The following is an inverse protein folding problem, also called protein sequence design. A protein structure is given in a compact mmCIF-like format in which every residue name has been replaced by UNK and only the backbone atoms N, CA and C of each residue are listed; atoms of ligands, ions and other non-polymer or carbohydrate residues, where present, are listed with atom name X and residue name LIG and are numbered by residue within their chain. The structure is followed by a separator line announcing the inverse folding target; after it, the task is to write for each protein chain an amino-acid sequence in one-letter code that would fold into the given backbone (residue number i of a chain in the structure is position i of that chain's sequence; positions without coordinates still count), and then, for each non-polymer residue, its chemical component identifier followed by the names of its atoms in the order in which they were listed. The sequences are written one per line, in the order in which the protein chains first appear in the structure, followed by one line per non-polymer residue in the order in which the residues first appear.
data_IF_863329392900
#
_entry.id   IF_863329392900
#
_cell.length_a   1.000
_cell.length_b   1.000
_cell.length_c   1.000
_cell.angle_alpha   90.00
_cell.angle_beta   90.00
_cell.angle_gamma   90.00
#
_symmetry.space_group_name_H-M   'P 1'
#
loop_
_entity.id
_entity.type
_entity.pdbx_description
1 polymer ?
#
# COMPACT_ATOMS: atom_id res chain seq x y z
N UNK A 1 9.35 5.24 -15.97
CA UNK A 1 7.76 5.36 -15.86
C UNK A 1 7.26 7.04 -15.38
N UNK A 2 6.61 7.55 -16.18
CA UNK A 2 5.53 8.57 -15.26
C UNK A 2 4.99 7.96 -14.25
N UNK A 3 4.48 8.74 -12.87
CA UNK A 3 4.21 8.42 -11.74
C UNK A 3 3.42 9.87 -11.45
N UNK A 4 2.22 9.72 -11.04
CA UNK A 4 1.26 10.16 -10.00
C UNK A 4 1.54 9.87 -8.77
N UNK A 5 0.63 10.31 -7.45
CA UNK A 5 0.27 9.86 -6.39
C UNK A 5 -1.32 10.61 -5.92
N UNK A 6 -1.95 9.91 -5.64
CA UNK A 6 -3.37 10.87 -5.37
C UNK A 6 -3.66 10.20 -3.77
N UNK A 7 -3.33 11.47 -3.15
CA UNK A 7 -3.12 11.04 -1.40
C UNK A 7 -4.63 10.95 -1.09
N UNK A 8 -5.11 9.92 -0.85
CA UNK A 8 -6.41 9.70 -0.63
C UNK A 8 -6.75 9.32 0.91
N UNK A 9 -5.40 9.48 1.70
CA UNK A 9 -5.53 9.22 3.48
C UNK A 9 -6.16 10.48 3.98
N UNK A 10 -7.48 10.93 3.18
CA UNK A 10 -7.80 12.69 3.41
C UNK A 10 -7.94 12.82 4.91
N UNK A 11 -8.02 12.37 5.70
CA UNK A 11 -8.30 12.35 7.19
C UNK A 11 -7.24 12.32 8.24
N UNK A 12 -5.66 12.20 7.74
CA UNK A 12 -4.58 12.70 8.74
C UNK A 12 -4.14 13.24 7.89
N UNK A 13 -3.92 14.61 7.93
CA UNK A 13 -2.69 15.15 7.43
C UNK A 13 -1.73 15.08 7.39
N UNK A 14 -1.23 15.26 8.62
CA UNK A 14 0.51 14.47 8.69
C UNK A 14 0.60 13.27 7.36
N UNK A 15 -0.17 12.54 7.36
CA UNK A 15 0.06 11.76 6.29
C UNK A 15 0.10 12.36 5.11
N UNK A 16 -0.62 13.17 5.10
CA UNK A 16 -0.50 13.82 3.06
C UNK A 16 0.45 14.89 3.26
N UNK A 17 1.01 15.21 4.81
CA UNK A 17 2.44 16.31 4.51
C UNK A 17 3.80 15.73 3.94
N UNK A 18 3.54 14.00 4.84
CA UNK A 18 4.93 13.32 4.77
C UNK A 18 4.77 12.70 3.21
N UNK A 19 3.92 12.42 2.87
CA UNK A 19 3.76 12.01 1.76
C UNK A 19 4.36 13.24 0.22
N UNK A 20 4.10 13.97 0.77
CA UNK A 20 4.07 15.18 -0.29
C UNK A 20 5.43 15.44 -0.26
N UNK A 21 5.98 15.41 0.89
CA UNK A 21 7.27 15.57 1.00
C UNK A 21 8.20 14.30 0.29
N UNK A 22 8.05 13.47 0.54
CA UNK A 22 8.33 11.74 0.42
C UNK A 22 8.53 12.47 -1.22
N UNK A 23 7.60 12.52 -1.71
CA UNK A 23 7.07 12.72 -3.71
C UNK A 23 8.00 13.81 -4.14
N UNK A 24 8.34 14.97 -3.17
CA UNK A 24 9.25 16.51 -3.93
C UNK A 24 10.77 15.87 -3.62
N UNK A 25 10.82 14.86 -3.22
CA UNK A 25 12.40 14.36 -2.93
C UNK A 25 12.74 13.46 -3.95
N UNK A 26 11.83 13.35 -4.71
CA UNK A 26 11.90 12.43 -5.48
C UNK A 26 11.34 12.61 -7.13
N UNK A 27 10.69 14.26 -6.68
CA UNK A 27 9.98 14.73 -8.43
C UNK A 27 8.61 14.41 -8.40
N UNK A 28 7.96 13.35 -7.88
CA UNK A 28 6.66 12.73 -7.99
C UNK A 28 5.29 13.83 -7.96
N UNK A 29 4.74 14.18 -8.46
CA UNK A 29 3.93 14.89 -7.99
C UNK A 29 2.55 14.25 -7.42
N UNK A 30 1.93 14.74 -6.16
CA UNK A 30 0.73 14.49 -5.17
C UNK A 30 -0.68 15.37 -5.50
N UNK A 31 -1.36 14.51 -6.04
CA UNK A 31 -2.97 15.07 -5.86
C UNK A 31 -3.39 14.78 -4.87
N UNK A 32 -3.82 15.97 -3.94
CA UNK A 32 -4.83 16.17 -2.93
C UNK A 32 -5.62 17.12 -2.73
N UNK A 33 -6.63 16.99 -2.15
CA UNK A 33 -7.86 18.10 -1.54
C UNK A 33 -7.72 18.72 -0.10
N UNK A 34 -8.43 19.49 0.22
CA UNK A 34 -8.54 19.39 1.51
C UNK A 34 -8.90 18.17 2.55
N UNK A 35 -8.50 18.86 3.96
CA UNK A 35 -8.52 17.30 4.35
C UNK A 35 -10.04 17.49 4.76
N UNK A 36 -10.07 15.99 4.88
CA UNK A 36 -11.62 15.69 5.32
C UNK A 36 -12.69 15.05 3.57
N UNK A 37 -11.82 15.19 2.76
CA UNK A 37 -12.37 15.68 1.29
C UNK A 37 -12.93 13.96 1.16
N UNK A 38 -13.60 13.53 0.21
CA UNK A 38 -13.62 12.16 -0.43
C UNK A 38 -12.56 11.50 -0.76
N UNK A 39 -12.09 9.80 0.00
CA UNK A 39 -10.79 9.68 -0.70
C UNK A 39 -11.28 9.39 -2.09
N UNK A 40 -12.40 8.44 -2.46
CA UNK A 40 -12.36 8.10 -4.14
C UNK A 40 -12.49 9.75 -4.96
N UNK A 41 -13.18 10.52 -4.77
CA UNK A 41 -12.71 12.05 -5.37
C UNK A 41 -11.23 12.09 -5.74
N UNK A 42 -10.56 12.16 -4.64
CA UNK A 42 -9.06 12.09 -4.66
C UNK A 42 -8.39 11.42 -5.72
N UNK A 43 -8.14 10.07 -5.99
CA UNK A 43 -8.29 9.20 -6.89
C UNK A 43 -8.84 9.03 -7.90
N UNK A 44 -9.91 9.60 -8.08
CA UNK A 44 -10.73 9.85 -9.22
C UNK A 44 -9.83 10.73 -10.59
N UNK A 45 -9.76 12.33 -9.84
CA UNK A 45 -8.82 13.07 -10.40
C UNK A 45 -7.66 13.58 -10.55
N UNK A 46 -6.77 12.02 -9.31
CA UNK A 46 -5.81 11.94 -10.04
C UNK A 46 -5.70 10.65 -11.21
N UNK A 47 -6.42 10.37 -11.85
CA UNK A 47 -6.62 9.43 -12.60
C UNK A 47 -6.89 10.02 -13.73
N UNK A 48 -7.68 11.36 -13.69
CA UNK A 48 -8.48 11.96 -14.95
C UNK A 48 -7.24 12.72 -15.16
N UNK A 49 -6.29 12.96 -14.55
CA UNK A 49 -4.72 14.11 -14.52
C UNK A 49 -4.20 13.50 -14.96
N UNK A 50 -4.05 12.12 -15.08
CA UNK A 50 -2.65 11.16 -15.29
C UNK A 50 -3.06 10.95 -17.01
N UNK A 51 -4.21 10.50 -16.97
CA UNK A 51 -4.94 10.95 -18.73
C UNK A 51 -4.54 11.69 -19.29
N UNK A 52 -5.21 12.69 -19.11
CA UNK A 52 -4.95 14.22 -19.88
C UNK A 52 -3.66 14.59 -19.77
N UNK A 53 -2.28 14.18 -19.33
CA UNK A 53 -0.73 14.55 -19.30
C UNK A 53 -0.22 12.83 -19.37
N UNK A 54 -1.03 11.86 -20.00
CA UNK A 54 -0.14 10.82 -20.63
C UNK A 54 0.52 10.21 -19.70
N UNK A 55 0.44 10.56 -18.12
CA UNK A 55 1.39 9.46 -17.11
C UNK A 55 1.13 8.03 -17.05
N UNK A 56 2.32 7.40 -17.22
CA UNK A 56 1.87 5.86 -17.18
C UNK A 56 1.13 5.00 -16.04
N UNK A 57 1.37 5.69 -14.47
CA UNK A 57 0.97 4.92 -13.21
C UNK A 57 0.79 5.81 -12.36
N UNK A 58 -0.84 5.03 -11.89
CA UNK A 58 -1.17 6.51 -10.99
C UNK A 58 -1.15 5.51 -9.46
N UNK A 59 -0.26 6.04 -8.32
CA UNK A 59 -0.26 5.27 -7.05
C UNK A 59 -1.44 5.90 -6.21
N UNK A 60 -2.28 4.99 -5.26
CA UNK A 60 -3.23 5.43 -4.22
C UNK A 60 -2.85 5.41 -3.32
N UNK A 61 -2.96 6.47 -1.95
CA UNK A 61 -1.94 6.50 -1.23
C UNK A 61 -3.53 6.11 -0.04
N UNK A 62 -3.70 4.86 0.58
CA UNK A 62 -5.08 4.79 1.50
C UNK A 62 -4.99 5.27 3.02
N UNK A 63 -6.39 5.32 3.44
CA UNK A 63 -6.45 5.39 5.03
C UNK A 63 -6.01 3.45 5.34
N UNK A 64 -5.18 3.49 6.37
CA UNK A 64 -4.41 2.65 7.07
C UNK A 64 -4.76 1.99 8.43
N UNK A 65 -5.88 3.03 8.71
CA UNK A 65 -6.39 2.62 10.43
C UNK A 65 -7.47 3.19 10.70
N UNK A 66 -8.55 2.14 11.49
CA UNK A 66 -9.49 2.84 11.96
C UNK A 66 -9.76 2.32 13.42
N UNK A 67 -9.40 3.01 13.92
CA UNK A 67 -9.04 2.95 15.51
C UNK A 67 -10.84 3.46 15.90
N UNK A 68 -11.34 3.67 14.62
CA UNK A 68 -13.14 4.12 15.23
C UNK A 68 -13.80 3.67 13.98
N UNK A 69 -14.78 2.57 14.29
CA UNK A 69 -15.51 1.87 13.22
C UNK A 69 -15.67 1.09 12.09
N UNK A 70 -16.42 0.46 11.81
CA UNK A 70 -17.32 -0.36 10.59
C UNK A 70 -17.09 -0.05 9.36
N UNK A 71 -16.54 1.58 9.38
CA UNK A 71 -16.34 1.98 8.03
C UNK A 71 -15.47 1.76 7.12
N UNK A 72 -14.23 1.42 7.14
CA UNK A 72 -13.56 1.62 6.62
C UNK A 72 -13.14 0.48 5.26
N UNK A 73 -13.71 -0.82 5.36
CA UNK A 73 -13.84 -1.43 4.05
C UNK A 73 -14.97 -1.23 3.11
N UNK A 74 -16.04 -0.59 3.89
CA UNK A 74 -16.74 0.69 2.91
C UNK A 74 -16.54 1.50 1.91
N UNK A 75 -15.59 2.39 2.92
CA UNK A 75 -14.90 3.27 2.46
C UNK A 75 -13.97 2.79 1.02
N UNK A 76 -13.16 1.65 1.48
CA UNK A 76 -12.07 1.40 0.49
C UNK A 76 -12.72 0.42 -0.46
N UNK A 77 -14.26 -0.16 -0.55
CA UNK A 77 -15.01 -0.51 -1.80
C UNK A 77 -15.45 0.27 -2.76
N UNK A 78 -15.74 1.59 -1.63
CA UNK A 78 -16.20 2.68 -2.84
C UNK A 78 -14.86 3.00 -3.58
N UNK A 79 -13.94 3.05 -2.63
CA UNK A 79 -12.56 3.93 -3.48
C UNK A 79 -12.16 2.70 -4.58
N UNK A 80 -12.15 1.52 -4.66
CA UNK A 80 -11.94 0.60 -5.36
C UNK A 80 -13.06 0.45 -6.51
N UNK A 81 -14.42 0.36 -6.27
CA UNK A 81 -15.18 1.03 -7.62
C UNK A 81 -14.93 2.29 -7.98
N UNK A 82 -14.46 3.20 -7.57
CA UNK A 82 -14.54 4.55 -8.34
C UNK A 82 -13.05 4.21 -9.38
N UNK A 83 -12.51 4.28 -8.34
CA UNK A 83 -10.63 3.76 -9.25
C UNK A 83 -10.73 3.13 -10.22
N UNK A 84 -11.35 2.06 -10.36
CA UNK A 84 -11.30 0.37 -11.25
C UNK A 84 -9.55 0.26 -11.21
N UNK A 85 -8.99 0.31 -10.05
CA UNK A 85 -7.54 -0.28 -10.36
C UNK A 85 -7.36 -1.55 -10.79
N UNK A 86 -6.25 -1.56 -11.80
CA UNK A 86 -5.49 -2.36 -12.46
C UNK A 86 -4.69 -3.61 -11.51
N UNK A 87 -4.45 -3.17 -10.33
CA UNK A 87 -3.75 -3.60 -9.01
C UNK A 87 -4.01 -3.31 -7.74
N UNK A 88 -4.60 -4.17 -7.01
CA UNK A 88 -4.62 -3.99 -5.56
C UNK A 88 -3.50 -4.76 -4.52
N UNK A 89 -2.51 -4.20 -3.94
CA UNK A 89 -1.51 -4.14 -3.25
C UNK A 89 -1.84 -4.00 -1.54
N UNK A 90 -1.78 -5.12 -1.06
CA UNK A 90 -1.92 -4.76 0.33
C UNK A 90 -0.09 -4.62 1.16
N UNK A 91 -0.12 -3.38 2.16
CA UNK A 91 1.27 -3.39 3.06
C UNK A 91 1.16 -3.86 4.07
N UNK A 92 2.03 -4.75 4.45
CA UNK A 92 1.85 -5.08 5.53
C UNK A 92 3.16 -5.04 6.59
N UNK A 93 3.28 -5.10 7.47
CA UNK A 93 4.31 -4.79 8.82
C UNK A 93 4.84 -5.96 9.30
N UNK A 94 5.81 -6.46 8.76
CA UNK A 94 6.26 -7.92 9.17
C UNK A 94 6.53 -8.48 10.43
N UNK A 95 6.84 -6.89 11.26
CA UNK A 95 6.91 -7.35 12.74
C UNK A 95 5.48 -7.19 13.78
N UNK A 96 4.49 -7.46 12.98
CA UNK A 96 3.21 -7.06 13.33
C UNK A 96 2.57 -8.48 13.33
N UNK A 97 3.53 -9.56 13.31
CA UNK A 97 3.67 -10.87 13.61
C UNK A 97 2.03 -11.61 12.78
N UNK A 98 1.09 -12.29 13.69
CA UNK A 98 -0.08 -12.24 13.53
C UNK A 98 -1.13 -11.73 13.31
N UNK A 99 -0.77 -10.17 13.93
CA UNK A 99 -2.06 -9.36 13.34
C UNK A 99 -1.72 -8.94 11.68
N UNK A 100 -0.54 -9.12 11.19
CA UNK A 100 -0.71 -8.63 9.56
C UNK A 100 -1.49 -9.69 8.89
N UNK A 101 -1.17 -10.77 9.38
CA UNK A 101 -2.34 -11.97 8.65
C UNK A 101 -3.35 -11.61 8.96
N UNK A 102 -4.31 -11.34 9.41
CA UNK A 102 -5.55 -10.69 10.20
C UNK A 102 -6.17 -9.56 9.48
N UNK A 103 -5.04 -8.35 9.06
CA UNK A 103 -5.05 -7.34 8.51
C UNK A 103 -5.62 -7.70 6.95
N UNK A 104 -4.62 -8.64 6.31
CA UNK A 104 -4.53 -9.23 5.14
C UNK A 104 -5.81 -9.96 5.05
N UNK A 105 -6.10 -10.94 5.44
CA UNK A 105 -7.85 -11.46 5.61
C UNK A 105 -8.51 -10.50 5.24
N UNK A 106 -8.73 -9.59 6.32
CA UNK A 106 -10.12 -8.57 6.33
C UNK A 106 -10.01 -7.78 5.21
N UNK A 107 -8.79 -7.39 4.15
CA UNK A 107 -8.96 -6.83 2.83
C UNK A 107 -8.38 -7.98 2.02
N UNK A 108 -8.75 -9.21 2.11
CA UNK A 108 -9.49 -9.80 0.85
C UNK A 108 -10.54 -10.18 0.37
N UNK A 109 -11.28 -9.45 1.29
CA UNK A 109 -13.06 -8.92 0.79
C UNK A 109 -13.19 -7.86 -0.68
N UNK A 110 -11.91 -7.03 -0.95
CA UNK A 110 -11.68 -6.52 -1.67
C UNK A 110 -10.99 -6.40 -3.26
N UNK A 111 -10.24 -7.82 -2.65
CA UNK A 111 -10.10 -8.64 -3.97
C UNK A 111 -8.32 -8.56 -4.39
N UNK A 112 -7.67 -8.07 -3.31
CA UNK A 112 -5.95 -8.35 -3.73
C UNK A 112 -5.21 -9.39 -4.44
N UNK A 113 -4.04 -8.31 -5.00
CA UNK A 113 -3.61 -9.26 -6.13
C UNK A 113 -2.24 -9.18 -6.00
N UNK A 114 -1.23 -8.70 -4.89
CA UNK A 114 -0.13 -8.77 -4.18
C UNK A 114 -0.27 -8.11 -3.20
N UNK A 115 1.12 -8.52 -2.32
CA UNK A 115 1.50 -7.53 -1.32
C UNK A 115 2.96 -7.28 -1.07
N UNK A 116 3.38 -5.93 -0.09
CA UNK A 116 4.51 -6.06 0.02
C UNK A 116 4.99 -5.76 1.76
N UNK A 117 5.73 -6.46 2.21
CA UNK A 117 6.18 -6.58 3.19
C UNK A 117 7.44 -5.30 3.89
N UNK A 118 6.99 -4.62 4.90
CA UNK A 118 8.17 -3.76 5.66
C UNK A 118 8.86 -4.22 6.55
N UNK A 119 9.88 -3.38 7.07
CA UNK A 119 10.74 -3.80 8.34
C UNK A 119 11.16 -5.22 8.54
N UNK A 120 11.61 -5.94 7.34
CA UNK A 120 11.58 -7.23 6.91
C UNK A 120 13.54 -7.71 7.42
N UNK A 121 14.13 -6.24 7.55
CA UNK A 121 16.09 -6.35 8.21
C UNK A 121 15.12 -6.81 9.78
N UNK A 122 14.17 -6.41 10.41
CA UNK A 122 14.19 -6.55 11.90
C UNK A 122 13.43 -7.83 11.69
N UNK A 123 13.08 -8.56 10.91
CA UNK A 123 12.23 -10.26 11.26
C UNK A 123 13.20 -10.87 11.01
N UNK A 124 13.80 -11.54 12.27
CA UNK A 124 14.31 -13.01 12.53
C UNK A 124 14.03 -14.06 11.95
N UNK A 125 12.25 -13.90 11.87
CA UNK A 125 11.84 -15.53 11.84
C UNK A 125 11.23 -16.07 10.53
N UNK A 126 10.96 -15.01 9.36
CA UNK A 126 10.20 -14.90 7.84
C UNK A 126 8.81 -15.19 8.13
N UNK A 127 7.84 -15.47 9.42
CA UNK A 127 7.11 -16.31 9.66
C UNK A 127 5.40 -15.11 9.00
N UNK A 128 5.80 -13.92 9.27
CA UNK A 128 4.83 -12.91 8.60
C UNK A 128 5.05 -13.20 6.97
N UNK A 129 5.79 -13.46 6.28
CA UNK A 129 5.95 -13.46 4.94
C UNK A 129 5.56 -14.96 4.32
N UNK A 130 6.00 -15.70 5.45
CA UNK A 130 5.19 -16.97 5.05
C UNK A 130 3.00 -17.28 5.29
N UNK A 131 3.22 -16.29 6.46
CA UNK A 131 1.33 -16.47 6.50
C UNK A 131 1.12 -15.68 5.58
N UNK A 132 1.06 -14.49 5.38
CA UNK A 132 0.77 -13.51 4.43
C UNK A 132 0.51 -14.42 2.55
N UNK A 133 1.97 -15.08 2.24
CA UNK A 133 1.36 -15.54 0.70
C UNK A 133 0.57 -16.68 1.19
N UNK A 134 0.24 -17.66 2.52
CA UNK A 134 -0.45 -18.53 2.28
C UNK A 134 -1.99 -17.63 2.72
N UNK A 135 -2.59 -16.82 3.43
CA UNK A 135 -3.94 -16.33 3.83
C UNK A 135 -4.32 -15.92 2.57
N UNK A 136 -3.37 -15.06 1.93
CA UNK A 136 -4.31 -14.08 0.64
C UNK A 136 -3.84 -15.06 -0.49
N UNK A 137 -2.91 -16.01 -0.84
CA UNK A 137 -2.79 -16.99 -1.85
C UNK A 137 -2.10 -15.75 -2.89
N UNK A 138 -1.63 -14.71 -2.46
CA UNK A 138 -1.70 -13.76 -3.76
C UNK A 138 0.35 -13.31 -3.47
N UNK A 139 1.36 -13.58 -4.83
CA UNK A 139 2.19 -13.17 -4.23
C UNK A 139 2.67 -12.14 -3.18
N UNK A 140 3.95 -12.02 -2.72
CA UNK A 140 4.77 -11.05 -2.42
C UNK A 140 5.61 -10.34 -3.28
N UNK A 141 5.80 -9.00 -3.52
CA UNK A 141 6.28 -8.51 -4.61
C UNK A 141 7.30 -7.55 -4.52
N UNK A 142 7.45 -7.07 -3.25
CA UNK A 142 8.47 -6.45 -2.29
C UNK A 142 8.34 -6.79 -1.17
N UNK A 143 9.74 -6.30 -0.59
CA UNK A 143 9.99 -6.13 0.72
C UNK A 143 10.66 -5.08 0.92
N UNK A 144 10.53 -4.39 2.21
CA UNK A 144 11.17 -3.59 2.95
C UNK A 144 12.73 -4.10 4.16
N UNK A 145 13.73 -3.17 3.26
CA UNK A 145 14.61 -4.28 4.01
C UNK A 145 15.40 -3.22 5.29
N UNK A 146 14.88 -1.49 5.12
CA UNK A 146 15.47 -0.16 5.52
C UNK A 146 14.46 0.38 5.90
N UNK A 147 15.39 1.75 5.59
CA UNK A 147 14.63 3.03 5.56
C UNK A 147 14.69 3.81 4.50
N UNK A 148 15.69 3.77 3.87
CA UNK A 148 16.14 4.73 2.58
C UNK A 148 15.17 4.20 1.71
N UNK A 149 14.69 5.20 0.68
CA UNK A 149 13.75 4.81 -0.73
C UNK A 149 14.58 3.54 -1.90
N UNK A 150 16.14 3.06 -1.69
CA UNK A 150 16.71 2.19 -1.99
C UNK A 150 16.76 0.49 -1.20
N UNK A 151 15.97 0.95 -0.38
CA UNK A 151 15.80 -0.24 0.66
C UNK A 151 14.14 -0.91 0.25
N UNK A 152 13.45 -0.39 -0.80
CA UNK A 152 12.57 -1.31 -1.09
C UNK A 152 13.02 -2.40 -2.39
N UNK A 153 13.15 -4.14 -2.02
CA UNK A 153 13.81 -4.81 -3.02
C UNK A 153 12.86 -5.69 -3.68
N UNK A 154 12.74 -6.17 -4.91
CA UNK A 154 11.59 -7.35 -5.13
C UNK A 154 12.22 -8.24 -4.52
N UNK A 155 10.87 -8.87 -4.04
CA UNK A 155 10.86 -10.15 -3.61
C UNK A 155 12.01 -11.56 -4.01
N UNK A 156 12.80 -11.89 -3.80
CA UNK A 156 13.15 -13.30 -3.82
C UNK A 156 12.80 -14.74 -3.22
N UNK A 157 12.06 -15.74 -3.48
CA UNK A 157 11.06 -16.66 -2.94
C UNK A 157 12.48 -17.30 -2.21
N UNK A 158 13.58 -17.03 -2.52
CA UNK A 158 15.38 -18.39 -1.81
C UNK A 158 15.19 -17.40 -0.39
N UNK A 159 15.22 -16.08 -0.57
CA UNK A 159 15.44 -14.95 0.56
C UNK A 159 14.48 -16.00 1.71
N UNK A 160 13.44 -16.29 1.48
CA UNK A 160 12.54 -16.72 2.28
C UNK A 160 13.04 -18.18 3.04
N UNK A 161 13.43 -19.02 1.72
CA UNK A 161 13.69 -20.61 1.95
C UNK A 161 15.48 -20.97 3.02
N UNK A 162 15.65 -19.91 2.37
CA UNK A 162 17.40 -19.60 3.43
C UNK A 162 17.23 -19.01 5.04
N UNK A 163 16.27 -18.57 5.40
CA UNK A 163 15.82 -18.15 6.51
C UNK A 163 14.84 -18.48 7.43
N UNK A 164 14.05 -19.79 6.89
CA UNK A 164 12.71 -20.43 7.52
C UNK A 164 13.71 -22.16 7.66
N UNK A 165 14.48 -22.42 6.61
CA UNK A 165 15.49 -23.49 6.92
C UNK A 165 16.86 -23.23 7.77
N UNK A 166 16.94 -24.22 8.59
CA UNK A 166 18.45 -24.06 9.64
C UNK A 166 19.69 -24.87 8.75
#
# INVERSE_FOLDING_TARGET
YKVVIAASDTFRAGSIEQLSLHAENIGIKVIKHTYGADPAAVAFDAINHAKARGIDVVLIDTAGRSEINRNLMDEMKKLVRVSNPDMKIFVGDSLAGNAVAEQAERFSDIGLDGSILTKVDADSRGGAALSISYITGKPILFIGTGQGYDDLEPFDPKWLVERILP
#
